data_IF_557808388239
#
_entry.id   IF_557808388239
#
_cell.length_a   1.000
_cell.length_b   1.000
_cell.length_c   1.000
_cell.angle_alpha   90.00
_cell.angle_beta   90.00
_cell.angle_gamma   90.00
#
_symmetry.space_group_name_H-M   'P 1'
#
loop_
_entity.id
_entity.type
_entity.pdbx_description
1 polymer ?
#
# COMPACT_ATOMS: atom_id res chain seq x y z
N UNK A 1 35.24 61.85 37.62
CA UNK A 1 34.25 61.55 38.81
C UNK A 1 33.59 63.45 38.83
N UNK A 2 34.57 64.21 38.73
CA UNK A 2 34.33 65.83 39.45
C UNK A 2 34.08 66.29 37.98
N UNK A 3 34.12 65.88 36.91
CA UNK A 3 33.84 66.48 35.86
C UNK A 3 32.22 66.62 35.54
N UNK A 4 31.67 65.33 35.82
CA UNK A 4 30.12 65.03 35.45
C UNK A 4 29.56 65.73 36.83
N UNK A 5 30.15 65.59 37.97
CA UNK A 5 29.46 66.31 39.11
C UNK A 5 29.34 67.74 38.81
N UNK A 6 30.10 68.61 38.75
CA UNK A 6 30.74 70.40 37.94
C UNK A 6 29.52 70.24 36.57
N UNK A 7 29.16 69.41 35.99
CA UNK A 7 27.97 69.70 34.53
C UNK A 7 26.73 69.52 35.70
N UNK A 8 26.94 68.36 36.37
CA UNK A 8 25.37 68.43 36.70
C UNK A 8 24.84 69.63 37.87
N UNK A 9 26.26 70.23 38.66
CA UNK A 9 25.73 71.33 39.43
C UNK A 9 25.79 72.34 38.50
N UNK A 10 26.25 72.89 37.38
CA UNK A 10 26.04 73.87 36.87
C UNK A 10 24.55 73.97 35.84
N UNK A 11 24.01 72.73 35.20
CA UNK A 11 22.45 72.66 35.23
C UNK A 11 21.65 73.28 36.62
N UNK A 12 21.84 72.23 37.50
CA UNK A 12 20.95 72.93 38.18
C UNK A 12 20.83 74.10 39.12
N UNK A 13 22.16 74.89 38.99
CA UNK A 13 22.07 76.39 39.23
C UNK A 13 21.15 77.31 38.35
N UNK A 14 21.64 77.06 36.81
CA UNK A 14 20.90 77.14 35.66
C UNK A 14 19.46 77.24 35.88
N UNK A 15 18.96 76.01 36.43
CA UNK A 15 17.13 75.94 36.42
C UNK A 15 16.96 76.88 37.68
N UNK A 16 17.58 77.12 38.94
CA UNK A 16 16.95 77.87 39.85
C UNK A 16 17.25 78.94 39.73
N UNK A 17 17.76 79.52 38.44
CA UNK A 17 17.78 81.13 37.81
C UNK A 17 18.68 81.63 38.72
N UNK A 18 20.42 80.84 38.95
CA UNK A 18 21.28 81.72 39.37
C UNK A 18 22.05 80.98 38.27
N UNK A 19 22.63 81.66 37.33
CA UNK A 19 23.30 81.61 36.12
C UNK A 19 24.89 82.16 35.91
N UNK A 20 25.35 82.74 37.36
CA UNK A 20 26.78 83.27 38.06
C UNK A 20 27.20 82.17 38.23
N UNK A 21 26.77 80.92 38.91
CA UNK A 21 27.47 80.11 40.05
C UNK A 21 27.27 78.60 38.92
N UNK A 22 25.95 78.81 38.01
CA UNK A 22 25.99 77.99 36.47
C UNK A 22 27.79 77.90 35.47
N UNK A 23 27.83 79.12 35.24
CA UNK A 23 28.86 79.87 34.90
C UNK A 23 30.22 79.41 35.39
N UNK A 24 30.35 79.60 36.74
CA UNK A 24 31.69 79.06 37.22
C UNK A 24 32.28 77.16 37.80
N UNK A 25 30.69 76.78 37.39
CA UNK A 25 30.55 75.21 37.71
C UNK A 25 31.57 74.97 35.92
N UNK A 26 30.90 75.53 35.34
CA UNK A 26 31.34 75.57 33.91
C UNK A 26 32.79 75.84 33.35
N UNK A 27 33.29 76.69 33.96
CA UNK A 27 34.53 77.03 33.68
C UNK A 27 35.48 76.30 34.56
N UNK A 28 35.57 75.47 36.24
CA UNK A 28 35.30 74.80 36.77
C UNK A 28 35.81 73.09 35.88
N UNK A 29 34.63 72.89 34.90
CA UNK A 29 34.31 71.84 34.48
C UNK A 29 35.37 71.62 32.94
N UNK A 30 35.64 72.81 32.53
CA UNK A 30 36.64 72.98 31.99
C UNK A 30 37.80 73.15 31.90
N UNK A 31 38.31 73.51 33.35
CA UNK A 31 40.01 73.39 34.37
C UNK A 31 40.07 72.38 34.03
N UNK A 32 39.69 71.51 34.74
CA UNK A 32 39.57 69.92 34.70
C UNK A 32 39.71 69.04 34.03
N UNK A 33 39.11 69.46 32.61
CA UNK A 33 38.61 68.72 31.24
C UNK A 33 40.32 68.99 30.49
N UNK A 34 41.24 70.07 30.85
CA UNK A 34 42.75 69.63 30.18
C UNK A 34 43.54 68.85 31.24
N UNK A 35 43.06 68.31 32.63
CA UNK A 35 43.73 67.80 33.47
C UNK A 35 43.31 65.58 32.79
N UNK A 36 42.19 66.06 32.07
CA UNK A 36 41.68 64.60 31.65
C UNK A 36 42.84 63.54 31.03
N UNK A 37 42.81 62.40 31.17
CA UNK A 37 43.90 61.50 29.78
C UNK A 37 42.34 61.37 29.03
N UNK A 38 41.34 61.68 28.83
CA UNK A 38 39.83 61.01 28.15
C UNK A 38 40.06 62.23 27.19
N UNK A 39 39.24 61.76 25.85
CA UNK A 39 39.24 62.55 24.99
C UNK A 39 37.88 63.15 25.17
N UNK A 40 37.83 64.50 25.57
CA UNK A 40 36.69 65.44 26.37
C UNK A 40 36.51 65.98 25.33
N UNK A 41 35.51 66.44 24.39
CA UNK A 41 34.92 67.14 23.71
C UNK A 41 34.92 68.87 24.20
N UNK A 42 36.18 69.85 23.64
CA UNK A 42 36.72 71.12 24.66
C UNK A 42 35.73 72.16 23.74
N UNK A 43 35.13 71.43 22.49
CA UNK A 43 34.60 72.84 21.87
C UNK A 43 33.21 72.95 22.58
N UNK A 44 32.16 71.74 23.01
CA UNK A 44 31.24 71.50 23.96
C UNK A 44 31.54 72.20 25.01
N UNK A 45 32.42 72.66 26.05
CA UNK A 45 32.68 72.88 26.85
C UNK A 45 32.53 74.69 26.56
N UNK A 46 33.45 75.06 25.83
CA UNK A 46 33.38 76.43 25.14
C UNK A 46 32.00 76.83 24.94
N UNK A 47 31.15 76.47 24.16
CA UNK A 47 29.67 76.36 23.52
C UNK A 47 28.85 76.88 24.75
N UNK A 48 29.03 75.84 26.22
CA UNK A 48 28.15 75.96 27.53
C UNK A 48 28.38 77.22 27.91
N UNK A 49 29.43 77.73 28.14
CA UNK A 49 30.20 79.33 28.98
C UNK A 49 29.48 79.87 28.31
N UNK A 50 29.93 79.86 26.60
CA UNK A 50 28.98 80.91 25.36
C UNK A 50 27.60 80.99 26.06
N UNK A 51 26.92 80.23 26.34
CA UNK A 51 25.64 80.39 26.42
C UNK A 51 25.17 80.69 27.68
N UNK A 52 25.76 80.39 28.95
CA UNK A 52 26.28 81.07 30.56
C UNK A 52 26.57 82.42 30.17
N UNK A 53 27.00 83.02 29.43
CA UNK A 53 27.54 84.73 28.93
C UNK A 53 26.12 85.23 28.00
N UNK A 54 25.59 84.60 27.42
CA UNK A 54 24.64 85.11 26.54
C UNK A 54 23.65 85.20 27.59
N UNK A 55 22.78 84.56 28.75
CA UNK A 55 22.45 84.17 29.56
C UNK A 55 22.27 85.56 30.33
N UNK A 56 23.75 86.10 30.80
CA UNK A 56 23.58 87.19 31.65
C UNK A 56 24.15 88.14 31.16
N UNK A 57 23.79 88.77 29.41
CA UNK A 57 23.48 89.75 28.83
C UNK A 57 25.05 90.20 28.79
N UNK A 58 25.93 89.18 28.62
CA UNK A 58 27.41 89.42 28.31
C UNK A 58 28.19 89.17 27.12
N UNK A 59 27.51 89.60 26.32
CA UNK A 59 27.64 89.33 24.76
C UNK A 59 28.84 89.26 23.88
N UNK A 60 29.74 90.11 24.93
CA UNK A 60 31.11 90.35 24.47
C UNK A 60 31.92 88.77 25.00
N UNK A 61 32.20 88.47 26.17
CA UNK A 61 32.23 87.04 26.90
C UNK A 61 31.91 86.09 25.84
N UNK A 62 30.03 86.20 25.82
CA UNK A 62 29.69 85.15 24.63
C UNK A 62 30.14 84.88 23.37
N UNK A 63 30.41 85.88 22.65
CA UNK A 63 30.93 86.10 21.58
C UNK A 63 32.24 84.80 21.44
N UNK A 64 33.31 85.53 22.26
CA UNK A 64 34.57 85.22 22.25
C UNK A 64 34.33 83.68 22.56
N UNK A 65 33.73 83.18 23.66
CA UNK A 65 34.25 82.01 24.01
C UNK A 65 32.89 80.80 23.00
N UNK A 66 31.54 81.22 22.22
CA UNK A 66 30.96 80.96 20.77
C UNK A 66 31.86 80.75 19.86
N UNK A 67 33.03 81.18 19.28
CA UNK A 67 33.93 81.17 18.56
C UNK A 67 35.28 80.18 18.97
N UNK A 68 35.54 80.06 20.41
CA UNK A 68 35.99 78.87 20.48
C UNK A 68 35.57 77.71 20.22
N UNK A 69 34.24 77.62 20.88
CA UNK A 69 33.48 76.29 20.45
C UNK A 69 33.84 75.68 19.00
N UNK A 70 33.62 76.83 17.89
CA UNK A 70 33.82 76.65 16.76
C UNK A 70 34.91 76.32 16.11
N UNK A 71 36.41 77.12 17.07
CA UNK A 71 37.79 76.92 16.61
C UNK A 71 38.33 75.21 17.28
N UNK A 72 37.67 74.90 18.28
CA UNK A 72 38.17 73.91 18.79
C UNK A 72 37.10 72.08 18.09
N UNK A 73 36.41 72.41 17.38
CA UNK A 73 35.67 71.47 17.26
C UNK A 73 36.48 70.08 16.62
N UNK A 74 36.88 68.88 16.95
CA UNK A 74 37.21 67.92 16.64
C UNK A 74 36.82 67.03 15.56
N UNK A 75 35.73 66.72 15.70
CA UNK A 75 35.30 66.21 14.86
C UNK A 75 34.25 66.73 13.77
N UNK A 76 34.63 67.42 12.17
CA UNK A 76 34.02 68.30 11.58
C UNK A 76 32.14 68.31 11.33
N UNK A 77 32.08 66.59 11.61
CA UNK A 77 31.03 65.74 11.33
C UNK A 77 30.34 65.78 11.88
N UNK A 78 30.53 65.90 12.97
CA UNK A 78 29.78 65.24 13.98
C UNK A 78 28.46 66.39 14.18
N UNK A 79 27.22 65.64 14.41
CA UNK A 79 26.18 66.09 13.89
C UNK A 79 25.27 67.57 14.87
N UNK A 80 26.16 67.31 15.98
CA UNK A 80 25.46 68.83 16.85
C UNK A 80 26.20 70.06 16.68
N UNK A 81 27.51 69.85 15.23
CA UNK A 81 28.09 70.97 15.43
C UNK A 81 27.23 72.33 15.01
N UNK A 82 26.30 72.01 14.13
CA UNK A 82 25.55 73.50 13.43
C UNK A 82 24.88 74.13 15.06
N UNK A 83 24.80 74.09 15.99
CA UNK A 83 24.37 74.59 17.31
C UNK A 83 25.17 75.34 17.90
N UNK A 84 26.94 75.25 17.22
CA UNK A 84 27.89 76.02 18.10
C UNK A 84 27.90 77.25 17.36
N UNK A 85 27.34 77.44 15.55
CA UNK A 85 27.58 78.05 14.51
C UNK A 85 26.23 78.56 14.63
N UNK A 86 24.90 78.25 15.31
CA UNK A 86 24.07 78.66 15.29
C UNK A 86 24.31 79.84 16.76
N UNK A 87 24.42 79.30 17.84
CA UNK A 87 24.69 80.11 18.73
C UNK A 87 25.37 81.51 19.06
N UNK A 88 26.57 80.80 17.90
CA UNK A 88 27.79 82.46 17.36
C UNK A 88 26.58 83.40 17.09
N UNK A 89 26.09 83.05 16.40
CA UNK A 89 24.64 83.71 15.30
C UNK A 89 23.54 84.51 15.88
N UNK A 90 23.05 83.74 17.06
CA UNK A 90 22.43 84.22 18.08
C UNK A 90 22.84 85.39 18.89
N UNK A 91 24.23 85.28 19.27
CA UNK A 91 24.86 86.27 19.83
C UNK A 91 24.78 87.33 18.93
N UNK A 92 25.81 87.32 18.04
CA UNK A 92 25.71 88.47 16.62
C UNK A 92 24.53 89.24 16.65
N UNK A 93 23.71 88.64 16.48
CA UNK A 93 22.03 89.13 16.26
C UNK A 93 21.68 90.26 17.58
N UNK A 94 21.79 89.19 18.79
CA UNK A 94 21.72 90.26 19.66
C UNK A 94 22.55 91.70 19.95
N UNK A 95 24.10 91.41 19.76
CA UNK A 95 25.21 92.43 19.35
C UNK A 95 24.73 93.59 18.26
N UNK A 96 23.41 93.11 17.14
CA UNK A 96 23.13 93.96 16.28
C UNK A 96 24.13 93.59 15.03
N UNK A 97 24.53 93.12 15.01
CA UNK A 97 25.89 92.68 14.24
C UNK A 97 24.95 91.67 13.01
N UNK A 98 24.56 91.72 12.10
CA UNK A 98 23.15 90.98 11.44
C UNK A 98 24.15 90.55 10.14
N UNK A 99 25.28 91.12 10.02
CA UNK A 99 25.89 90.66 9.04
C UNK A 99 26.50 89.48 9.51
N UNK A 100 27.34 89.35 10.44
CA UNK A 100 27.82 88.00 11.15
C UNK A 100 26.99 87.08 11.38
N UNK A 101 25.55 87.54 11.93
CA UNK A 101 24.35 86.85 12.62
C UNK A 101 23.88 85.78 10.94
N UNK A 102 23.79 86.80 10.06
CA UNK A 102 23.67 86.04 8.51
C UNK A 102 24.46 84.52 8.24
N UNK A 103 25.82 84.70 8.42
CA UNK A 103 27.09 84.34 8.27
C UNK A 103 26.81 82.74 8.92
N UNK A 104 26.77 83.10 10.35
CA UNK A 104 26.83 82.10 10.95
C UNK A 104 25.56 80.94 10.65
N UNK A 105 24.39 81.71 10.49
CA UNK A 105 23.22 81.04 10.16
C UNK A 105 23.20 80.40 9.05
N UNK A 106 23.54 80.75 7.79
CA UNK A 106 24.18 79.83 6.51
C UNK A 106 24.72 78.54 6.60
N UNK A 107 26.03 78.46 7.98
CA UNK A 107 27.11 77.42 7.99
C UNK A 107 25.95 76.67 8.77
N UNK A 108 25.60 76.95 9.50
CA UNK A 108 24.75 76.30 10.62
C UNK A 108 23.25 75.49 9.79
N UNK A 109 23.10 75.81 8.89
CA UNK A 109 21.80 75.13 8.19
C UNK A 109 22.96 73.97 6.90
N UNK A 110 23.47 74.52 6.09
CA UNK A 110 24.42 73.27 5.62
C UNK A 110 25.04 72.15 6.52
N UNK A 111 25.53 72.71 7.63
CA UNK A 111 26.03 71.60 8.32
C UNK A 111 25.11 70.80 9.28
N UNK A 112 23.80 71.28 9.20
CA UNK A 112 22.73 70.41 9.97
C UNK A 112 22.09 69.63 8.79
N UNK A 113 21.65 70.16 7.43
CA UNK A 113 20.90 69.86 5.73
C UNK A 113 22.60 68.13 5.78
N UNK A 114 23.37 68.56 5.87
CA UNK A 114 24.64 67.34 5.72
C UNK A 114 24.07 66.59 6.93
N UNK A 115 24.44 66.87 7.95
CA UNK A 115 23.98 65.57 8.85
C UNK A 115 22.45 64.87 9.11
N UNK A 116 21.47 65.21 8.52
CA UNK A 116 19.96 65.13 8.12
C UNK A 116 20.38 63.94 6.84
N UNK A 117 21.22 64.51 5.66
CA UNK A 117 21.33 63.71 4.62
C UNK A 117 21.99 62.14 4.95
N UNK A 118 22.92 62.14 6.08
CA UNK A 118 23.41 60.84 5.85
C UNK A 118 22.82 60.02 6.79
N UNK A 119 21.99 60.36 7.47
CA UNK A 119 21.35 59.51 8.34
C UNK A 119 20.13 58.58 7.34
N UNK A 120 19.48 59.69 6.34
CA UNK A 120 18.55 59.22 5.77
C UNK A 120 19.45 58.19 4.63
N UNK A 121 20.49 58.60 4.45
CA UNK A 121 21.07 57.38 3.09
C UNK A 121 21.56 55.78 3.67
N UNK A 122 22.24 56.55 5.27
CA UNK A 122 22.89 55.14 5.75
C UNK A 122 20.98 54.54 6.01
N UNK A 123 19.72 54.59 6.34
CA UNK A 123 18.42 53.79 6.78
C UNK A 123 18.23 53.59 5.32
N UNK A 124 18.39 54.14 4.55
CA UNK A 124 17.77 53.64 3.22
C UNK A 124 18.54 52.55 2.77
N UNK A 125 19.99 52.48 3.11
CA UNK A 125 21.11 51.82 2.54
C UNK A 125 20.83 50.64 3.51
N UNK A 126 20.08 50.36 4.56
CA UNK A 126 20.13 49.25 5.54
C UNK A 126 18.48 48.55 4.89
N UNK A 127 17.31 49.57 4.93
CA UNK A 127 16.38 49.25 4.35
C UNK A 127 16.42 48.40 2.91
N UNK A 128 17.11 48.72 2.06
CA UNK A 128 17.22 48.36 0.65
C UNK A 128 18.27 47.26 1.21
N UNK A 129 19.17 46.76 1.70
CA UNK A 129 19.42 45.40 2.08
C UNK A 129 19.08 44.82 2.98
N UNK A 130 17.71 44.98 3.68
CA UNK A 130 16.64 43.99 3.94
C UNK A 130 15.81 43.53 3.15
N UNK A 131 15.46 44.45 2.05
CA UNK A 131 14.80 43.88 1.43
C UNK A 131 15.22 43.01 0.43
N UNK A 132 16.65 43.05 -0.19
CA UNK A 132 17.38 42.18 -1.22
C UNK A 132 17.58 40.93 -0.44
N UNK A 133 17.65 40.68 0.69
CA UNK A 133 17.91 39.93 1.57
C UNK A 133 16.55 39.08 1.53
N UNK A 134 15.54 39.82 2.08
CA UNK A 134 14.00 39.39 2.28
C UNK A 134 13.82 38.62 0.56
N UNK A 135 13.81 39.67 -0.23
CA UNK A 135 13.84 39.00 -1.95
C UNK A 135 14.69 37.64 -1.96
N UNK A 136 15.82 37.66 -1.73
CA UNK A 136 16.46 36.23 -2.36
C UNK A 136 16.13 35.26 -1.27
N UNK A 137 15.42 35.21 -0.13
CA UNK A 137 15.09 33.87 1.01
C UNK A 137 13.76 33.84 0.37
N UNK A 138 13.14 34.76 -0.35
CA UNK A 138 11.45 34.27 -0.89
C UNK A 138 12.10 33.45 -2.38
N UNK A 139 13.38 34.10 -3.15
CA UNK A 139 13.16 32.95 -4.38
C UNK A 139 13.89 31.55 -4.24
N UNK A 140 14.36 31.28 -2.42
CA UNK A 140 15.26 30.87 -2.66
C UNK A 140 13.77 29.80 -2.14
N UNK A 141 13.20 29.74 -0.96
CA UNK A 141 11.80 29.25 -0.87
C UNK A 141 11.44 28.78 -1.28
N UNK A 142 10.92 29.77 -2.87
CA UNK A 142 9.95 29.30 -3.64
C UNK A 142 10.52 28.52 -5.15
N UNK A 143 11.80 28.05 -4.80
CA UNK A 143 12.44 27.09 -4.97
C UNK A 143 12.83 25.85 -4.78
N UNK A 144 12.79 25.87 -3.30
CA UNK A 144 12.50 24.52 -2.67
C UNK A 144 11.43 24.27 -2.55
N UNK A 145 10.26 24.92 -2.71
CA UNK A 145 8.62 24.66 -2.62
C UNK A 145 8.38 24.08 -4.04
N UNK A 146 9.37 24.31 -5.15
CA UNK A 146 8.96 23.88 -6.64
C UNK A 146 9.30 22.17 -6.33
N UNK A 147 10.92 22.58 -6.20
CA UNK A 147 11.17 21.23 -5.74
C UNK A 147 10.84 20.36 -4.65
N UNK A 148 10.39 20.74 -3.99
CA UNK A 148 9.53 19.68 -3.24
C UNK A 148 8.20 19.06 -3.72
N UNK A 149 7.52 19.89 -4.20
CA UNK A 149 6.48 19.39 -5.15
C UNK A 149 6.88 18.04 -6.57
N UNK A 150 7.58 18.68 -6.92
CA UNK A 150 8.05 17.70 -7.91
C UNK A 150 8.58 16.65 -7.25
N UNK A 151 9.40 16.21 -6.47
CA UNK A 151 9.72 15.29 -5.61
C UNK A 151 8.44 14.28 -5.08
N UNK A 152 7.49 14.90 -4.79
CA UNK A 152 5.79 14.46 -4.75
C UNK A 152 5.25 13.95 -5.32
N UNK A 153 5.33 14.77 -6.19
CA UNK A 153 4.52 13.97 -7.74
C UNK A 153 5.41 12.65 -8.44
N UNK A 154 6.82 12.76 -8.50
CA UNK A 154 7.68 12.25 -8.68
C UNK A 154 7.17 10.60 -8.18
N UNK A 155 6.87 10.57 -6.59
CA UNK A 155 6.67 9.79 -5.53
C UNK A 155 5.78 9.00 -5.51
N UNK A 156 4.54 9.70 -5.91
CA UNK A 156 3.14 9.37 -6.47
C UNK A 156 3.26 8.30 -7.65
N UNK A 157 3.90 8.84 -8.79
CA UNK A 157 3.72 8.44 -9.92
C UNK A 157 4.40 7.18 -9.54
N UNK A 158 5.80 6.93 -8.88
CA UNK A 158 6.75 5.67 -8.56
C UNK A 158 5.29 4.54 -7.73
N UNK A 159 4.70 5.36 -7.15
CA UNK A 159 3.56 4.50 -6.00
C UNK A 159 2.74 3.69 -7.00
N UNK A 160 1.72 4.53 -8.04
CA UNK A 160 0.75 4.03 -9.18
C UNK A 160 1.84 3.31 -10.02
N UNK A 161 3.00 3.20 -10.15
CA UNK A 161 3.90 2.07 -11.06
C UNK A 161 3.60 1.37 -10.59
N UNK A 162 4.24 0.41 -9.01
CA UNK A 162 4.39 0.17 -8.45
C UNK A 162 2.54 -1.16 -7.98
N UNK A 163 1.94 -0.93 -7.87
CA UNK A 163 0.42 -0.91 -7.95
C UNK A 163 0.44 -1.11 -9.16
N UNK A 164 0.29 -0.64 -10.42
CA UNK A 164 0.01 -1.23 -11.49
C UNK A 164 1.03 -2.98 -11.58
N UNK A 165 2.31 -2.63 -12.07
CA UNK A 165 3.27 -4.08 -11.78
C UNK A 165 2.49 -5.02 -11.21
N UNK A 166 2.38 -4.92 -9.49
CA UNK A 166 1.85 -5.76 -8.63
C UNK A 166 0.66 -6.28 -9.11
N UNK A 167 -0.53 -5.68 -9.89
CA UNK A 167 -1.68 -6.26 -9.92
C UNK A 167 -1.28 -6.79 -11.35
N UNK A 168 -0.26 -6.66 -12.79
CA UNK A 168 -0.09 -7.36 -13.45
C UNK A 168 0.41 -8.88 -13.13
N UNK A 169 1.18 -8.80 -12.14
CA UNK A 169 2.06 -10.16 -11.27
C UNK A 169 0.61 -10.94 -10.31
N UNK A 170 0.00 -10.30 -10.15
CA UNK A 170 -1.19 -11.28 -9.41
C UNK A 170 -2.35 -11.53 -10.36
N UNK A 171 -2.85 -10.91 -11.59
CA UNK A 171 -3.51 -11.48 -12.65
C UNK A 171 -2.67 -12.94 -13.31
N UNK A 172 -1.10 -12.38 -13.99
CA UNK A 172 -0.33 -13.66 -14.58
C UNK A 172 -0.67 -15.36 -13.31
N UNK A 173 -0.24 -14.66 -12.10
CA UNK A 173 0.55 -15.71 -11.33
C UNK A 173 -1.20 -16.51 -11.18
N UNK A 174 -2.28 -16.15 -10.45
CA UNK A 174 -3.85 -16.84 -10.62
C UNK A 174 -4.23 -17.26 -12.46
N UNK A 175 -3.74 -16.85 -13.06
CA UNK A 175 -4.18 -17.56 -14.99
C UNK A 175 -3.05 -18.41 -15.35
N UNK A 176 -2.21 -18.56 -14.12
CA UNK A 176 -1.27 -19.81 -14.03
C UNK A 176 -1.49 -20.93 -13.40
N UNK A 177 -2.25 -20.31 -12.10
CA UNK A 177 -2.51 -21.26 -11.36
C UNK A 177 -4.30 -22.24 -11.75
N UNK A 178 -4.94 -21.36 -12.53
CA UNK A 178 -5.94 -21.67 -12.88
C UNK A 178 -5.66 -22.99 -14.20
N UNK A 179 -4.81 -22.31 -15.02
CA UNK A 179 -4.73 -23.55 -16.00
C UNK A 179 -3.59 -24.62 -15.38
N UNK A 180 -2.94 -24.71 -14.48
CA UNK A 180 -2.61 -25.53 -13.53
C UNK A 180 -3.59 -26.40 -13.13
N UNK A 181 -4.28 -25.80 -12.59
CA UNK A 181 -5.71 -26.67 -11.88
C UNK A 181 -6.43 -27.20 -12.87
N UNK A 182 -6.96 -26.53 -14.16
CA UNK A 182 -7.47 -27.11 -15.03
C UNK A 182 -6.65 -28.53 -16.03
N UNK A 183 -5.37 -28.24 -16.00
CA UNK A 183 -4.80 -29.38 -16.76
C UNK A 183 -4.64 -30.77 -15.97
N UNK A 184 -4.93 -30.48 -14.37
CA UNK A 184 -4.66 -31.56 -13.71
C UNK A 184 -6.07 -32.18 -13.51
N UNK A 185 -7.12 -31.02 -13.41
CA UNK A 185 -8.65 -32.06 -13.38
C UNK A 185 -8.61 -32.69 -14.99
N UNK A 186 -8.11 -32.47 -15.83
CA UNK A 186 -8.27 -33.22 -17.18
C UNK A 186 -7.70 -34.23 -17.35
N UNK A 187 -6.42 -34.42 -17.27
CA UNK A 187 -5.49 -35.60 -16.31
C UNK A 187 -6.02 -36.57 -15.36
N UNK A 188 -6.89 -35.87 -14.33
CA UNK A 188 -7.93 -36.75 -13.76
C UNK A 188 -8.86 -37.99 -14.50
N UNK A 189 -9.58 -36.93 -15.18
CA UNK A 189 -10.74 -36.93 -15.87
C UNK A 189 -10.58 -38.65 -17.29
N UNK A 190 -9.39 -37.82 -17.86
CA UNK A 190 -8.85 -39.07 -18.69
C UNK A 190 -8.62 -40.18 -17.87
N UNK A 191 -7.90 -40.52 -17.43
CA UNK A 191 -7.17 -41.43 -16.39
C UNK A 191 -8.83 -42.10 -16.13
N UNK A 192 -9.81 -41.42 -15.13
CA UNK A 192 -11.06 -42.27 -14.79
C UNK A 192 -11.63 -42.97 -16.08
N UNK A 193 -11.64 -41.56 -17.07
CA UNK A 193 -12.60 -42.36 -18.07
C UNK A 193 -11.53 -43.68 -18.92
N UNK A 194 -10.63 -44.06 -18.50
CA UNK A 194 -9.27 -45.39 -18.95
C UNK A 194 -10.08 -46.25 -18.16
N UNK A 195 -10.41 -45.92 -16.94
CA UNK A 195 -10.04 -47.19 -15.94
C UNK A 195 -11.32 -47.56 -16.11
N UNK A 196 -12.56 -46.62 -16.32
CA UNK A 196 -14.09 -46.81 -16.96
C UNK A 196 -14.34 -48.33 -17.97
N UNK A 197 -13.20 -47.52 -19.20
CA UNK A 197 -13.58 -48.39 -20.46
C UNK A 197 -12.58 -49.47 -20.36
N UNK A 198 -11.15 -49.66 -19.60
CA UNK A 198 -10.93 -50.48 -18.91
C UNK A 198 -11.72 -51.65 -18.23
N UNK A 199 -12.63 -51.31 -17.21
CA UNK A 199 -13.79 -52.25 -16.78
C UNK A 199 -14.54 -52.62 -18.10
N UNK A 200 -15.53 -52.13 -18.59
CA UNK A 200 -15.80 -52.23 -19.43
C UNK A 200 -15.84 -53.01 -20.35
N UNK A 201 -14.21 -53.20 -20.85
CA UNK A 201 -13.81 -54.33 -21.47
C UNK A 201 -13.18 -55.49 -21.11
N UNK A 202 -13.02 -55.63 -19.85
CA UNK A 202 -13.22 -57.03 -18.92
C UNK A 202 -14.72 -57.46 -18.97
N UNK A 203 -15.50 -56.79 -18.39
CA UNK A 203 -16.71 -57.49 -18.54
C UNK A 203 -17.34 -57.74 -19.81
N UNK A 204 -17.43 -57.48 -20.52
CA UNK A 204 -17.11 -57.60 -22.19
C UNK A 204 -16.74 -59.10 -22.52
N UNK A 205 -15.26 -58.77 -22.60
CA UNK A 205 -14.58 -60.25 -22.89
C UNK A 205 -14.99 -61.44 -21.97
N UNK A 206 -15.24 -61.17 -20.37
CA UNK A 206 -16.04 -62.54 -19.72
C UNK A 206 -17.21 -63.28 -20.24
N UNK A 207 -18.18 -62.22 -20.89
CA UNK A 207 -19.70 -62.56 -21.27
C UNK A 207 -19.51 -63.49 -22.19
N UNK A 208 -18.19 -63.48 -23.30
CA UNK A 208 -17.94 -63.54 -24.36
C UNK A 208 -17.37 -65.12 -24.21
N UNK A 209 -16.19 -64.87 -23.14
CA UNK A 209 -15.73 -66.35 -23.11
C UNK A 209 -16.71 -67.37 -22.62
N UNK A 210 -17.39 -66.90 -21.06
CA UNK A 210 -18.98 -67.56 -20.67
C UNK A 210 -19.63 -68.23 -21.93
N UNK A 211 -19.87 -67.55 -22.09
CA UNK A 211 -20.76 -67.91 -23.93
C UNK A 211 -20.74 -68.69 -24.84
N UNK A 212 -19.07 -68.59 -25.25
CA UNK A 212 -18.27 -69.26 -26.18
C UNK A 212 -18.55 -70.73 -25.19
N UNK A 213 -17.72 -70.92 -23.93
CA UNK A 213 -17.64 -72.16 -23.45
C UNK A 213 -18.93 -72.66 -23.32
N UNK A 214 -19.77 -72.42 -22.56
CA UNK A 214 -21.31 -72.98 -22.42
C UNK A 214 -22.02 -73.42 -24.07
N UNK A 215 -21.92 -72.68 -25.15
CA UNK A 215 -22.27 -73.05 -26.54
C UNK A 215 -21.44 -74.30 -26.54
N UNK A 216 -20.40 -74.58 -26.72
CA UNK A 216 -19.22 -75.47 -27.11
C UNK A 216 -19.81 -76.70 -25.67
N UNK A 217 -20.47 -76.36 -24.69
CA UNK A 217 -20.75 -77.38 -23.47
C UNK A 217 -22.03 -78.10 -24.56
N UNK A 218 -23.23 -77.07 -24.95
CA UNK A 218 -24.36 -77.58 -25.43
C UNK A 218 -24.26 -78.21 -26.64
N UNK A 219 -23.09 -77.80 -27.38
CA UNK A 219 -22.81 -78.95 -28.28
C UNK A 219 -22.25 -80.73 -27.63
N UNK A 220 -21.70 -80.30 -27.40
CA UNK A 220 -21.23 -81.74 -26.79
C UNK A 220 -22.13 -82.57 -25.88
N UNK A 221 -23.03 -82.02 -25.03
CA UNK A 221 -24.03 -82.85 -24.80
C UNK A 221 -25.13 -82.73 -25.88
N UNK A 222 -25.54 -82.20 -26.64
CA UNK A 222 -26.37 -82.76 -28.20
C UNK A 222 -25.59 -84.31 -29.03
N UNK A 223 -24.35 -83.47 -29.41
CA UNK A 223 -23.57 -84.91 -30.07
C UNK A 223 -23.51 -86.10 -28.96
N UNK A 224 -23.43 -86.33 -27.50
CA UNK A 224 -23.28 -87.34 -26.50
C UNK A 224 -24.73 -87.86 -26.48
N UNK A 225 -25.77 -87.18 -26.71
CA UNK A 225 -27.18 -87.66 -26.41
C UNK A 225 -27.24 -88.31 -27.91
N UNK A 226 -27.06 -87.97 -28.40
CA UNK A 226 -27.03 -88.59 -30.25
C UNK A 226 -26.57 -90.14 -30.51
N UNK A 227 -25.43 -89.92 -29.82
CA UNK A 227 -24.28 -91.15 -29.23
C UNK A 227 -24.96 -91.99 -28.59
N UNK A 228 -25.81 -91.75 -27.57
CA UNK A 228 -26.41 -92.05 -26.34
C UNK A 228 -27.63 -93.11 -27.17
N UNK A 229 -28.75 -92.42 -28.13
CA UNK A 229 -29.71 -92.75 -28.26
C UNK A 229 -29.39 -94.23 -29.23
N UNK A 230 -27.69 -94.67 -29.76
CA UNK A 230 -27.92 -95.55 -30.61
C UNK A 230 -27.26 -97.00 -29.26
N UNK A 231 -27.57 -96.75 -28.52
CA UNK A 231 -26.73 -97.84 -27.15
C UNK A 231 -28.19 -98.55 -26.41
N UNK A 232 -29.73 -97.18 -26.86
CA UNK A 232 -31.00 -97.58 -26.02
C UNK A 232 -31.35 -99.54 -25.92
N UNK A 233 -31.17 -99.67 -27.25
CA UNK A 233 -31.64 -101.34 -27.40
C UNK A 233 -30.73 -101.82 -27.13
N UNK A 234 -29.29 -101.69 -27.73
CA UNK A 234 -28.44 -103.16 -27.69
C UNK A 234 -27.42 -102.34 -26.08
N UNK A 235 -27.64 -101.96 -25.43
CA UNK A 235 -26.52 -102.46 -24.48
C UNK A 235 -27.27 -101.20 -22.96
N UNK A 236 -28.53 -101.84 -22.72
CA UNK A 236 -29.30 -100.78 -21.67
C UNK A 236 -28.41 -100.14 -20.44
N UNK A 237 -27.69 -100.92 -19.96
CA UNK A 237 -26.79 -100.62 -19.10
C UNK A 237 -25.98 -99.47 -18.97
N UNK A 238 -25.20 -99.53 -20.18
CA UNK A 238 -24.35 -98.69 -20.88
C UNK A 238 -25.21 -97.68 -20.74
N UNK A 239 -26.65 -97.67 -21.66
CA UNK A 239 -26.97 -96.41 -21.86
C UNK A 239 -27.70 -95.60 -20.35
N UNK A 240 -27.89 -96.69 -19.53
CA UNK A 240 -28.70 -95.91 -17.97
C UNK A 240 -27.22 -95.09 -17.37
N UNK A 241 -25.92 -95.76 -17.41
CA UNK A 241 -24.66 -94.96 -16.89
C UNK A 241 -24.55 -93.79 -17.55
N UNK A 242 -24.43 -93.83 -19.26
CA UNK A 242 -24.12 -92.70 -19.86
C UNK A 242 -25.33 -92.07 -19.35
N UNK A 243 -27.02 -92.30 -19.33
CA UNK A 243 -27.75 -90.80 -19.35
C UNK A 243 -27.12 -90.71 -17.48
N UNK A 244 -26.87 -90.97 -16.72
CA UNK A 244 -26.63 -90.78 -15.31
C UNK A 244 -25.31 -89.79 -15.19
N UNK A 245 -24.78 -90.09 -15.80
CA UNK A 245 -23.62 -89.04 -16.29
C UNK A 245 -23.52 -87.68 -16.54
N UNK A 246 -24.49 -87.78 -17.82
CA UNK A 246 -25.08 -86.30 -18.48
C UNK A 246 -25.82 -86.12 -17.43
N UNK A 247 -26.90 -86.79 -16.71
CA UNK A 247 -27.44 -86.04 -15.39
C UNK A 247 -26.58 -85.33 -14.45
N UNK A 248 -25.89 -85.58 -14.46
CA UNK A 248 -24.68 -85.55 -12.80
C UNK A 248 -24.26 -84.18 -13.85
N UNK A 249 -23.57 -84.17 -14.52
CA UNK A 249 -22.81 -83.05 -15.68
C UNK A 249 -23.76 -82.25 -15.65
N UNK A 250 -25.34 -82.06 -16.04
CA UNK A 250 -26.36 -80.81 -16.29
C UNK A 250 -26.53 -80.25 -14.35
N UNK A 251 -26.65 -81.01 -13.73
CA UNK A 251 -26.53 -80.92 -12.21
C UNK A 251 -25.37 -79.93 -11.63
N UNK A 252 -24.15 -80.40 -12.01
CA UNK A 252 -22.85 -79.71 -11.55
C UNK A 252 -22.56 -78.67 -12.38
N UNK A 253 -23.16 -78.25 -13.73
CA UNK A 253 -23.05 -76.96 -14.31
C UNK A 253 -24.31 -75.75 -13.93
N UNK A 254 -25.56 -76.19 -13.25
CA UNK A 254 -26.45 -75.68 -13.03
C UNK A 254 -25.81 -75.28 -11.40
N UNK A 255 -25.54 -76.13 -10.63
CA UNK A 255 -24.90 -75.61 -9.40
C UNK A 255 -23.44 -74.61 -9.63
N UNK A 256 -23.08 -74.53 -10.43
CA UNK A 256 -21.89 -73.53 -10.74
C UNK A 256 -22.43 -72.43 -10.72
N UNK A 257 -23.49 -71.72 -10.69
CA UNK A 257 -24.53 -70.95 -10.54
C UNK A 257 -24.54 -70.31 -8.82
N UNK A 258 -24.44 -71.29 -8.45
CA UNK A 258 -24.11 -71.32 -6.29
C UNK A 258 -23.01 -71.14 -6.16
N UNK A 259 -21.95 -71.36 -6.62
CA UNK A 259 -20.48 -71.51 -6.16
C UNK A 259 -19.83 -70.12 -6.84
N UNK A 260 -20.53 -69.53 -8.18
CA UNK A 260 -20.30 -68.18 -8.08
C UNK A 260 -21.12 -66.59 -8.31
N UNK A 261 -22.45 -67.65 -6.71
CA UNK A 261 -22.42 -66.47 -6.41
C UNK A 261 -22.14 -65.58 -5.90
N UNK A 262 -22.32 -64.16 -6.32
CA UNK A 262 -21.60 -62.64 -5.71
C UNK A 262 -21.99 -62.60 -4.11
N UNK A 263 -20.86 -62.27 -3.75
CA UNK A 263 -20.96 -61.75 -2.42
C UNK A 263 -21.92 -60.36 -2.50
N UNK A 264 -22.39 -60.10 -1.19
CA UNK A 264 -23.20 -59.20 -1.14
C UNK A 264 -22.54 -57.65 -1.86
N UNK A 265 -21.49 -57.19 -1.76
CA UNK A 265 -20.64 -56.44 -2.25
C UNK A 265 -20.23 -56.11 -3.36
N UNK A 266 -19.82 -57.11 -4.24
CA UNK A 266 -19.96 -57.99 -5.35
C UNK A 266 -21.09 -57.25 -6.12
N UNK A 267 -21.99 -58.02 -5.32
CA UNK A 267 -23.36 -57.95 -6.13
C UNK A 267 -24.21 -56.05 -5.89
N UNK A 268 -23.91 -55.80 -5.10
CA UNK A 268 -24.07 -54.22 -5.22
C UNK A 268 -23.29 -53.41 -5.94
N UNK A 269 -22.22 -53.91 -6.17
CA UNK A 269 -21.16 -53.08 -7.26
C UNK A 269 -21.48 -53.22 -8.64
N UNK A 270 -22.06 -54.06 -8.99
CA UNK A 270 -23.07 -54.37 -10.44
C UNK A 270 -24.41 -53.83 -10.56
N UNK A 271 -25.00 -53.89 -9.45
CA UNK A 271 -26.39 -53.68 -9.54
C UNK A 271 -27.05 -52.27 -9.03
N UNK A 272 -26.09 -51.64 -8.49
CA UNK A 272 -26.58 -50.47 -6.92
C UNK A 272 -27.80 -50.96 -6.01
N UNK A 273 -27.92 -52.65 -6.25
CA UNK A 273 -29.08 -53.02 -5.57
C UNK A 273 -28.65 -53.50 -3.97
N UNK A 274 -29.29 -52.62 -2.95
CA UNK A 274 -29.15 -53.53 -1.53
C UNK A 274 -30.27 -54.36 -1.63
N UNK A 275 -29.70 -55.60 -1.33
CA UNK A 275 -31.17 -56.88 -0.53
C UNK A 275 -30.78 -56.97 0.69
N UNK A 276 -31.47 -56.04 1.33
CA UNK A 276 -31.28 -56.25 3.06
C UNK A 276 -32.01 -57.05 3.57
N UNK A 277 -32.70 -57.76 3.07
CA UNK A 277 -33.58 -58.54 3.64
C UNK A 277 -34.11 -60.35 2.76
N UNK A 278 -32.97 -60.24 2.05
CA UNK A 278 -32.28 -61.57 1.43
C UNK A 278 -33.36 -61.80 0.62
N UNK A 279 -33.99 -60.93 0.16
CA UNK A 279 -35.37 -61.12 -0.78
C UNK A 279 -35.12 -62.08 -1.78
N UNK A 280 -33.89 -61.57 -2.41
CA UNK A 280 -33.23 -62.39 -3.97
C UNK A 280 -32.41 -63.61 -3.64
N UNK A 281 -32.57 -64.34 -4.40
CA UNK A 281 -31.97 -66.03 -4.14
C UNK A 281 -30.89 -65.68 -5.31
N UNK A 282 -29.66 -66.49 -5.26
CA UNK A 282 -28.25 -66.18 -5.63
C UNK A 282 -28.55 -66.57 -7.18
N UNK A 283 -29.61 -67.30 -8.12
CA UNK A 283 -29.80 -67.63 -9.29
C UNK A 283 -30.60 -66.04 -9.62
N UNK A 284 -31.03 -65.17 -8.73
CA UNK A 284 -32.01 -64.07 -9.23
C UNK A 284 -30.89 -63.18 -9.18
N UNK A 285 -30.23 -63.16 -8.27
CA UNK A 285 -28.60 -62.00 -7.76
C UNK A 285 -27.84 -62.02 -9.36
N UNK A 286 -27.46 -63.37 -9.65
CA UNK A 286 -26.41 -63.94 -10.94
C UNK A 286 -27.57 -63.41 -12.31
N UNK A 287 -28.74 -62.94 -12.54
CA UNK A 287 -29.58 -62.98 -13.52
C UNK A 287 -29.21 -61.29 -13.75
N UNK A 288 -29.29 -61.02 -12.27
CA UNK A 288 -29.88 -58.98 -12.21
C UNK A 288 -28.31 -58.62 -12.75
N UNK A 289 -26.83 -59.25 -12.24
CA UNK A 289 -25.72 -58.76 -12.46
C UNK A 289 -25.41 -58.86 -13.64
N UNK A 290 -25.46 -60.27 -14.48
CA UNK A 290 -25.18 -60.27 -15.91
C UNK A 290 -26.42 -59.45 -16.85
N UNK A 291 -27.61 -59.05 -16.08
CA UNK A 291 -28.06 -57.63 -16.85
C UNK A 291 -27.35 -56.63 -16.97
N UNK A 292 -27.20 -56.01 -15.70
CA UNK A 292 -25.88 -55.09 -15.46
C UNK A 292 -24.71 -55.04 -16.40
N UNK A 293 -24.39 -55.57 -16.63
CA UNK A 293 -23.30 -56.20 -17.81
C UNK A 293 -24.00 -56.68 -19.57
N UNK A 294 -25.49 -55.75 -19.38
CA UNK A 294 -26.13 -56.04 -20.90
C UNK A 294 -26.17 -57.28 -21.53
N UNK A 295 -25.88 -58.09 -20.72
CA UNK A 295 -26.35 -59.91 -21.49
C UNK A 295 -27.83 -59.80 -21.60
N UNK A 296 -27.64 -60.22 -22.87
CA UNK A 296 -28.75 -60.30 -23.62
C UNK A 296 -29.57 -61.96 -23.39
N UNK A 297 -30.52 -61.71 -23.97
CA UNK A 297 -31.84 -62.99 -23.54
C UNK A 297 -30.96 -64.35 -24.19
N UNK A 298 -30.50 -64.37 -25.18
CA UNK A 298 -29.74 -65.53 -25.36
C UNK A 298 -28.23 -65.96 -24.65
N UNK A 299 -27.55 -64.89 -24.37
CA UNK A 299 -26.46 -64.90 -23.45
C UNK A 299 -26.70 -65.85 -22.16
N UNK A 300 -27.97 -65.10 -21.47
CA UNK A 300 -28.38 -65.46 -20.26
C UNK A 300 -29.04 -66.97 -20.57
N UNK A 301 -29.94 -66.93 -21.50
CA UNK A 301 -30.42 -68.42 -21.27
C UNK A 301 -29.21 -70.10 -21.36
N UNK A 302 -28.01 -69.21 -22.28
CA UNK A 302 -27.08 -70.09 -22.33
C UNK A 302 -25.78 -70.37 -21.23
N UNK A 303 -25.83 -69.31 -20.24
CA UNK A 303 -25.74 -68.98 -18.86
C UNK A 303 -25.92 -69.80 -18.19
N UNK A 304 -27.28 -69.44 -17.77
CA UNK A 304 -28.34 -70.37 -16.97
C UNK A 304 -28.40 -71.27 -17.31
N UNK A 305 -27.78 -72.38 -18.50
CA UNK A 305 -28.35 -73.68 -19.37
C UNK A 305 -29.65 -73.76 -19.09
N UNK A 306 -30.54 -73.03 -19.99
CA UNK A 306 -31.69 -73.30 -19.97
C UNK A 306 -32.48 -72.51 -21.40
N UNK A 307 -33.25 -72.52 -21.86
CA UNK A 307 -34.26 -72.00 -22.72
C UNK A 307 -34.02 -70.45 -23.16
N UNK A 308 -34.16 -69.98 -24.02
CA UNK A 308 -34.48 -68.28 -24.01
C UNK A 308 -35.73 -67.90 -23.58
N UNK A 309 -37.38 -68.83 -23.63
CA UNK A 309 -38.37 -68.70 -23.36
C UNK A 309 -38.56 -68.41 -21.34
N UNK A 310 -37.67 -69.71 -21.00
CA UNK A 310 -37.51 -69.78 -19.65
C UNK A 310 -36.86 -68.69 -19.21
N UNK A 311 -36.00 -68.06 -19.84
CA UNK A 311 -35.10 -66.84 -19.20
C UNK A 311 -36.34 -65.62 -18.81
N UNK A 312 -37.15 -65.27 -20.42
CA UNK A 312 -38.52 -64.67 -20.29
C UNK A 312 -39.18 -64.65 -19.25
N UNK A 313 -39.47 -65.50 -18.79
CA UNK A 313 -40.37 -65.44 -17.96
C UNK A 313 -39.56 -65.53 -16.68
N UNK A 314 -38.66 -65.72 -16.50
CA UNK A 314 -38.02 -65.83 -14.79
C UNK A 314 -37.88 -64.36 -14.98
N UNK A 315 -37.44 -63.73 -16.23
CA UNK A 315 -37.14 -61.90 -15.62
C UNK A 315 -38.42 -61.30 -15.49
N UNK A 316 -39.79 -61.52 -16.43
CA UNK A 316 -40.98 -61.08 -15.32
C UNK A 316 -41.35 -61.47 -14.26
N UNK A 317 -40.93 -62.59 -14.20
CA UNK A 317 -41.44 -63.00 -12.41
C UNK A 317 -40.49 -62.26 -11.47
N UNK A 318 -39.42 -62.15 -12.20
CA UNK A 318 -38.23 -61.16 -10.88
C UNK A 318 -38.67 -59.80 -10.98
N UNK A 319 -38.55 -59.19 -12.51
CA UNK A 319 -39.43 -58.11 -12.48
C UNK A 319 -40.57 -57.42 -12.02
N UNK A 320 -41.75 -58.51 -11.63
CA UNK A 320 -42.59 -58.50 -10.81
C UNK A 320 -42.54 -58.56 -9.25
N UNK A 321 -41.64 -59.40 -8.62
CA UNK A 321 -41.45 -59.78 -7.54
C UNK A 321 -40.10 -58.49 -6.99
N UNK A 322 -39.74 -57.68 -7.65
CA UNK A 322 -38.68 -56.85 -6.99
C UNK A 322 -39.58 -55.30 -7.05
N UNK A 323 -40.95 -55.26 -8.35
CA UNK A 323 -41.24 -54.35 -7.82
C UNK A 323 -42.87 -54.18 -6.89
N UNK A 324 -42.87 -55.77 -6.42
CA UNK A 324 -43.99 -56.04 -5.34
C UNK A 324 -43.08 -55.40 -3.54
N UNK A 325 -41.80 -55.65 -3.80
CA UNK A 325 -40.98 -55.04 -2.80
C UNK A 325 -39.85 -53.98 -2.78
N UNK A 326 -40.55 -52.92 -3.97
CA UNK A 326 -39.94 -51.27 -4.18
C UNK A 326 -38.47 -51.53 -4.52
N UNK A 327 -37.88 -52.88 -5.11
CA UNK A 327 -36.66 -52.80 -5.56
C UNK A 327 -36.92 -51.86 -6.85
N UNK A 328 -35.18 -51.35 -7.00
CA UNK A 328 -35.49 -50.86 -8.23
C UNK A 328 -35.29 -51.34 -9.57
N UNK A 329 -36.27 -51.13 -10.58
CA UNK A 329 -36.41 -51.91 -11.89
C UNK A 329 -35.33 -51.44 -12.66
N UNK A 330 -35.08 -50.49 -12.77
CA UNK A 330 -34.23 -49.77 -14.09
C UNK A 330 -34.04 -50.76 -14.48
N UNK A 331 -33.18 -52.01 -14.23
CA UNK A 331 -32.14 -52.67 -14.78
C UNK A 331 -32.61 -53.52 -15.67
N UNK A 332 -34.03 -53.73 -16.05
CA UNK A 332 -34.31 -54.34 -17.15
C UNK A 332 -34.45 -53.94 -18.34
N UNK A 333 -34.33 -52.35 -18.39
CA UNK A 333 -34.58 -51.46 -19.48
C UNK A 333 -36.10 -51.16 -20.17
N UNK A 334 -36.50 -50.51 -20.33
CA UNK A 334 -37.98 -50.11 -21.35
C UNK A 334 -38.77 -51.22 -21.32
#
# INVERSE_FOLDING_TARGET
KDYYILNAQSFYFNAIGEPKLALEREKEQLNISYSLKENIDISRSYFNISRRYTELEQLDSAMVYGKLAIDFIEDPKFRQNHLYYQNVADIAEKQGDYLIANKYRKEAAELYKSSVQDRLDTQIAEIEKKYDLTESENKALKAHQQNMQIIIAALILIIGLIIIIMNIHRIRKVTKMRLLVTESKLHQQELQAEIMRAEARKRKWLIKLYSNISERLTFLQDEFEKLTQRYVSSQPKVYKDMQKILKNTDTELRDISVTLAPDDQTFYSYTCIKDEQDILNANEKLILMLLSCEADNRQLATFMNTTVESIRVRKSQLKKKMSENNIDISIFGE
#
